data_IF_575317218240
#
_entry.id   IF_575317218240
#
_cell.length_a   1.000
_cell.length_b   1.000
_cell.length_c   1.000
_cell.angle_alpha   90.00
_cell.angle_beta   90.00
_cell.angle_gamma   90.00
#
_symmetry.space_group_name_H-M   'P 1'
#
loop_
_entity.id
_entity.type
_entity.pdbx_description
1 polymer ?
#
# COMPACT_ATOMS: atom_id res chain seq x y z
N UNK A 1 6.66 8.58 6.99
CA UNK A 1 7.57 8.94 7.99
C UNK A 1 8.69 8.77 7.19
N UNK A 2 9.79 8.95 7.57
CA UNK A 2 11.31 8.71 7.39
C UNK A 2 11.39 7.24 7.42
N UNK A 3 11.47 7.34 8.93
CA UNK A 3 11.61 5.54 9.61
C UNK A 3 10.98 4.65 8.36
N UNK A 4 9.89 4.40 7.96
CA UNK A 4 9.54 3.48 7.15
C UNK A 4 9.84 3.46 5.77
N UNK A 5 10.31 4.40 4.74
CA UNK A 5 10.53 4.04 3.82
C UNK A 5 11.75 3.46 3.51
N UNK A 6 12.64 3.37 4.54
CA UNK A 6 13.80 2.24 4.38
C UNK A 6 13.72 0.79 4.44
N UNK A 7 12.67 1.10 5.05
CA UNK A 7 12.57 -0.78 5.74
C UNK A 7 11.70 -0.82 4.58
N UNK A 8 10.62 -0.57 4.13
CA UNK A 8 9.97 -0.58 2.81
C UNK A 8 11.08 -1.06 1.74
N UNK A 9 11.83 -0.45 1.13
CA UNK A 9 12.71 -1.16 0.39
C UNK A 9 13.37 -1.91 0.63
N UNK A 10 13.96 -2.49 1.60
CA UNK A 10 14.40 -3.52 2.03
C UNK A 10 14.06 -4.73 2.19
N UNK A 11 12.71 -4.52 2.14
CA UNK A 11 11.33 -5.66 2.20
C UNK A 11 11.22 -6.10 0.79
N UNK A 12 11.48 -5.05 0.06
CA UNK A 12 11.22 -5.14 -1.34
C UNK A 12 12.36 -6.09 -2.24
N UNK A 13 13.42 -5.72 -1.73
CA UNK A 13 14.58 -6.32 -1.99
C UNK A 13 14.43 -7.73 -0.87
N UNK A 14 14.58 -8.05 0.14
CA UNK A 14 14.16 -9.60 0.81
C UNK A 14 13.12 -10.63 0.22
N UNK A 15 12.24 -9.69 -0.48
CA UNK A 15 10.85 -10.49 -1.41
C UNK A 15 11.46 -10.80 -2.85
N UNK A 16 12.77 -10.19 -2.77
CA UNK A 16 13.33 -10.40 -4.61
C UNK A 16 11.96 -9.98 -5.75
N UNK A 17 11.32 -8.60 -4.85
CA UNK A 17 10.31 -7.91 -6.21
C UNK A 17 11.22 -7.12 -6.75
N UNK A 18 12.14 -6.03 -5.87
CA UNK A 18 12.95 -4.83 -7.19
C UNK A 18 14.62 -5.88 -6.91
N UNK A 19 15.58 -5.59 -7.78
CA UNK A 19 16.90 -5.34 -7.72
C UNK A 19 17.46 -4.31 -8.21
N UNK A 20 18.62 -3.86 -7.73
CA UNK A 20 19.72 -2.93 -7.95
C UNK A 20 20.71 -2.85 -8.98
N UNK A 21 20.31 -2.26 -10.20
CA UNK A 21 21.52 -1.91 -11.09
C UNK A 21 21.92 -1.37 -11.51
N UNK A 22 23.30 -0.84 -10.86
CA UNK A 22 24.29 0.40 -10.90
C UNK A 22 23.03 1.20 -9.60
N UNK A 23 22.83 2.89 -10.45
CA UNK A 23 22.58 3.44 -9.00
C UNK A 23 20.80 3.84 -9.24
N UNK A 24 19.94 2.28 -10.52
CA UNK A 24 19.16 2.39 -10.38
C UNK A 24 18.21 1.06 -9.83
N UNK A 25 16.73 1.08 -9.22
CA UNK A 25 16.01 -0.17 -8.79
C UNK A 25 15.42 -0.30 -10.14
N UNK A 26 14.83 -1.46 -10.40
CA UNK A 26 14.27 -2.04 -11.29
C UNK A 26 13.43 -3.22 -10.62
N UNK A 27 12.64 -3.50 -11.19
CA UNK A 27 11.29 -4.63 -10.92
C UNK A 27 12.04 -5.67 -11.41
N UNK A 28 12.06 -7.22 -10.35
CA UNK A 28 12.54 -8.43 -11.15
C UNK A 28 11.40 -8.90 -11.70
N UNK A 29 11.31 -10.05 -12.72
CA UNK A 29 10.06 -11.02 -13.23
C UNK A 29 9.18 -11.20 -11.95
N UNK A 30 9.40 -11.21 -10.95
CA UNK A 30 8.39 -11.73 -9.77
C UNK A 30 7.72 -10.75 -9.72
N UNK A 31 8.15 -9.14 -8.97
CA UNK A 31 8.19 -8.23 -8.59
C UNK A 31 6.78 -7.89 -9.67
N UNK A 32 7.38 -7.30 -11.01
CA UNK A 32 5.95 -7.35 -12.38
C UNK A 32 4.96 -8.39 -12.22
N UNK A 33 4.92 -9.71 -12.02
CA UNK A 33 4.35 -10.65 -12.22
C UNK A 33 3.30 -10.93 -10.70
N UNK A 34 3.81 -9.93 -10.19
CA UNK A 34 2.83 -9.72 -8.82
C UNK A 34 1.96 -8.24 -8.48
N UNK A 35 2.67 -7.71 -9.29
CA UNK A 35 1.66 -6.28 -9.85
C UNK A 35 1.07 -6.45 -10.55
N UNK A 36 0.83 -7.76 -11.37
CA UNK A 36 -0.14 -8.08 -12.76
C UNK A 36 -1.26 -9.09 -12.18
N UNK A 37 -0.93 -9.73 -11.06
CA UNK A 37 -2.00 -10.69 -10.17
C UNK A 37 -2.91 -9.54 -9.72
N UNK A 38 -2.60 -7.91 -8.73
CA UNK A 38 -3.69 -7.43 -8.14
C UNK A 38 -4.60 -6.90 -9.65
N UNK A 39 -5.63 -7.30 -9.55
CA UNK A 39 -6.90 -6.96 -10.34
C UNK A 39 -7.48 -5.24 -10.23
N UNK A 40 -7.42 -5.42 -8.69
CA UNK A 40 -8.29 -3.69 -8.72
C UNK A 40 -6.90 -2.81 -8.15
N UNK A 41 -7.46 -1.81 -9.24
CA UNK A 41 -6.40 -0.83 -9.51
C UNK A 41 -6.19 -0.15 -8.52
N UNK A 42 -6.73 0.05 -7.53
CA UNK A 42 -7.06 1.47 -6.59
C UNK A 42 -5.87 0.75 -5.63
N UNK A 43 -6.01 -0.58 -5.19
CA UNK A 43 -4.45 -1.57 -4.80
C UNK A 43 -3.24 -1.05 -4.86
N UNK A 44 -2.75 -0.84 -6.44
CA UNK A 44 -1.70 -0.50 -7.04
C UNK A 44 -1.62 1.28 -6.58
N UNK A 45 -2.45 2.09 -6.39
CA UNK A 45 -2.55 3.34 -6.80
C UNK A 45 -1.93 3.70 -4.95
N UNK A 46 -0.65 4.80 -5.06
CA UNK A 46 -0.79 5.40 -3.87
C UNK A 46 -1.59 6.66 -3.24
N UNK A 47 -2.52 7.25 -4.02
CA UNK A 47 -3.22 7.65 -3.93
C UNK A 47 -4.22 7.17 -2.66
N UNK A 48 -4.03 5.69 -2.75
CA UNK A 48 -5.18 5.50 -1.27
C UNK A 48 -4.27 5.06 -0.25
N UNK A 49 -2.90 5.04 -0.17
CA UNK A 49 -2.53 5.30 0.73
C UNK A 49 -2.36 6.54 0.93
N UNK A 50 -2.65 7.43 0.19
CA UNK A 50 -2.82 9.13 0.52
C UNK A 50 -4.11 8.91 1.51
N UNK A 51 -4.88 8.64 0.89
CA UNK A 51 -6.22 8.97 1.39
C UNK A 51 -6.57 9.00 3.09
N UNK A 52 -5.79 7.59 2.65
CA UNK A 52 -5.68 7.07 4.62
C UNK A 52 -4.98 7.74 5.58
N UNK A 53 -3.90 8.26 4.90
CA UNK A 53 -2.80 8.97 6.43
C UNK A 53 -4.02 10.25 6.07
N UNK A 54 -4.35 11.11 4.97
CA UNK A 54 -5.15 11.97 5.67
C UNK A 54 -6.64 11.50 6.55
N UNK A 55 -7.43 10.52 6.14
CA UNK A 55 -7.85 10.15 7.41
C UNK A 55 -7.54 10.17 8.57
N UNK A 56 -6.12 9.32 9.07
CA UNK A 56 -5.70 8.82 9.68
C UNK A 56 -5.41 10.87 10.76
N UNK A 57 -4.87 11.86 10.08
CA UNK A 57 -4.38 12.86 10.29
C UNK A 57 -5.98 13.52 11.07
N UNK A 58 -7.12 13.05 10.38
CA UNK A 58 -8.13 13.32 10.39
C UNK A 58 -8.59 13.03 11.86
N UNK A 59 -8.12 11.73 12.05
CA UNK A 59 -8.45 11.05 13.38
C UNK A 59 -8.00 11.92 14.50
N UNK A 60 -6.51 12.02 14.11
CA UNK A 60 -5.44 12.91 15.55
C UNK A 60 -5.98 14.11 15.83
N UNK A 61 -6.85 14.57 14.92
CA UNK A 61 -7.05 15.99 15.07
C UNK A 61 -8.56 15.94 15.64
N UNK A 62 -9.40 14.84 16.34
CA UNK A 62 -10.75 14.62 16.10
C UNK A 62 -11.82 15.05 15.06
N UNK A 63 -11.48 15.44 14.29
CA UNK A 63 -12.18 16.02 12.97
C UNK A 63 -12.87 14.75 11.94
N UNK A 64 -12.41 13.74 12.40
CA UNK A 64 -13.11 12.26 11.93
C UNK A 64 -12.94 10.92 13.10
N UNK A 65 -14.01 10.37 13.11
CA UNK A 65 -14.74 9.42 13.91
C UNK A 65 -13.75 8.01 13.79
N UNK A 66 -12.83 7.26 14.37
CA UNK A 66 -11.81 5.90 14.26
C UNK A 66 -12.48 5.03 13.96
N UNK A 67 -14.36 4.81 14.69
CA UNK A 67 -14.73 3.68 14.41
C UNK A 67 -15.37 3.45 12.67
N UNK A 68 -15.79 4.92 12.49
CA UNK A 68 -15.94 5.02 11.27
C UNK A 68 -15.10 4.44 10.03
N UNK A 69 -14.12 4.77 10.42
CA UNK A 69 -12.62 4.99 9.82
C UNK A 69 -12.34 3.16 9.56
N UNK A 70 -12.28 2.23 10.46
CA UNK A 70 -12.62 1.33 10.67
C UNK A 70 -13.33 -0.05 9.47
N UNK A 71 -15.01 0.46 10.30
CA UNK A 71 -15.39 0.22 9.33
C UNK A 71 -15.35 0.57 7.81
N UNK A 72 -15.40 1.41 7.38
CA UNK A 72 -15.17 1.68 5.83
C UNK A 72 -13.73 0.61 5.76
N UNK A 73 -13.13 0.27 6.46
CA UNK A 73 -11.28 -0.23 5.88
C UNK A 73 -12.16 -1.92 6.06
N UNK A 74 -12.85 -2.31 6.94
CA UNK A 74 -13.63 -3.63 6.77
C UNK A 74 -14.19 -3.75 5.80
N UNK A 75 -15.19 -2.92 5.37
CA UNK A 75 -16.00 -3.14 4.14
C UNK A 75 -15.30 -3.08 2.80
N UNK A 76 -13.80 -2.58 2.42
CA UNK A 76 -13.10 -2.40 1.49
C UNK A 76 -12.38 -3.88 1.38
N UNK A 77 -11.91 -4.34 2.77
CA UNK A 77 -11.39 -5.52 2.96
C UNK A 77 -12.32 -6.63 2.30
N UNK A 78 -13.56 -6.88 2.60
CA UNK A 78 -14.48 -7.66 2.37
C UNK A 78 -14.54 -7.65 0.87
N UNK A 79 -14.82 -6.37 0.68
CA UNK A 79 -15.11 -6.32 -1.13
C UNK A 79 -13.65 -6.27 -2.24
N UNK A 80 -12.44 -6.31 -1.56
CA UNK A 80 -11.17 -6.71 -2.28
C UNK A 80 -11.02 -8.85 -2.69
N UNK A 81 -11.62 -8.56 -0.97
CA UNK A 81 -11.41 -10.49 -1.06
C UNK A 81 -12.66 -11.38 -1.73
N UNK A 82 -13.71 -10.79 -1.84
CA UNK A 82 -14.88 -11.51 -2.12
C UNK A 82 -14.77 -10.92 -3.88
N UNK A 83 -14.40 -9.82 -4.38
CA UNK A 83 -14.37 -9.58 -5.70
C UNK A 83 -12.75 -9.94 -6.83
N UNK A 84 -12.30 -10.21 -5.68
CA UNK A 84 -10.83 -11.11 -6.24
C UNK A 84 -10.55 -12.48 -6.37
#
# INVERSE_FOLDING_TARGET
>A
RPSTRASIIETLFKRQYIKKERKNLLPTPTGTALIDLIHVDVLKSASLTGLWEKKLRQIERKEYNAAQFLDELKTMVIEVVTTA
#
